data_IF_520897026123
#
_entry.id   IF_520897026123
#
_cell.length_a   1.000
_cell.length_b   1.000
_cell.length_c   1.000
_cell.angle_alpha   90.00
_cell.angle_beta   90.00
_cell.angle_gamma   90.00
#
_symmetry.space_group_name_H-M   'P 1'
#
loop_
_entity.id
_entity.type
_entity.pdbx_description
1 polymer ?
#
# COMPACT_ATOMS: atom_id res chain seq x y z
N UNK A 1 2.33 4.35 -8.98
CA UNK A 1 2.20 5.46 -8.27
C UNK A 1 1.12 5.19 -7.36
N UNK A 2 -0.06 4.95 -7.61
CA UNK A 2 -0.75 4.80 -6.57
C UNK A 2 -0.98 3.40 -5.15
N UNK A 3 -0.10 2.42 -6.07
CA UNK A 3 0.06 0.98 -5.08
C UNK A 3 1.20 1.33 -4.00
N UNK A 4 2.27 2.38 -4.58
CA UNK A 4 3.15 2.97 -3.38
C UNK A 4 3.11 3.73 -2.51
N UNK A 5 1.88 4.73 -2.72
CA UNK A 5 1.45 5.47 -2.00
C UNK A 5 0.36 5.37 -1.08
N UNK A 6 0.20 4.59 -1.26
CA UNK A 6 -1.38 3.92 -0.84
C UNK A 6 -1.50 2.47 -0.61
N UNK A 7 -0.18 1.93 0.36
CA UNK A 7 0.00 0.02 -0.02
C UNK A 7 -0.98 -0.15 1.31
N UNK A 8 -2.34 -0.85 1.29
CA UNK A 8 -3.10 -1.46 2.06
C UNK A 8 -2.62 -2.83 3.28
N UNK A 9 -1.53 -3.36 2.95
CA UNK A 9 -1.04 -4.87 3.36
C UNK A 9 -0.03 -4.70 4.32
N UNK A 10 -0.36 -5.14 5.74
CA UNK A 10 0.87 -5.40 6.35
C UNK A 10 1.13 -6.96 6.44
N UNK A 11 2.35 -7.04 6.28
CA UNK A 11 2.94 -8.35 6.39
C UNK A 11 3.66 -9.03 7.67
N UNK A 12 3.64 -10.09 8.01
CA UNK A 12 3.90 -10.42 9.80
C UNK A 12 4.55 -12.17 9.42
N UNK A 13 5.87 -11.93 9.97
CA UNK A 13 6.63 -12.55 9.67
C UNK A 13 6.88 -13.09 11.03
N UNK A 14 7.08 -14.74 11.71
CA UNK A 14 7.79 -15.41 12.67
C UNK A 14 9.62 -15.14 12.46
N UNK A 15 9.93 -14.69 13.75
CA UNK A 15 11.63 -14.64 13.73
C UNK A 15 11.59 -16.39 14.13
N UNK A 16 12.75 -16.93 13.59
CA UNK A 16 13.07 -18.34 13.77
C UNK A 16 14.06 -18.49 14.10
N UNK A 17 15.24 -17.67 14.72
CA UNK A 17 16.12 -18.23 15.34
C UNK A 17 16.52 -16.35 16.15
N UNK A 18 17.27 -16.91 17.42
CA UNK A 18 17.52 -15.27 18.41
C UNK A 18 18.50 -14.38 16.94
N UNK A 19 18.27 -13.07 17.12
CA UNK A 19 19.42 -12.71 15.91
C UNK A 19 18.95 -10.98 16.54
N UNK A 20 20.27 -10.03 16.14
CA UNK A 20 20.64 -8.62 16.20
C UNK A 20 20.25 -8.12 15.01
N UNK A 21 19.08 -7.71 15.01
CA UNK A 21 18.78 -6.72 13.64
C UNK A 21 18.71 -5.14 14.03
N UNK A 22 19.17 -4.29 13.14
CA UNK A 22 19.86 -2.55 13.37
C UNK A 22 19.91 -2.85 15.05
N UNK A 23 20.33 -3.22 15.57
CA UNK A 23 20.46 -3.00 16.92
C UNK A 23 19.70 -3.47 18.06
N UNK A 24 18.33 -3.99 17.29
CA UNK A 24 17.47 -4.83 17.88
C UNK A 24 17.39 -6.33 18.39
N UNK A 25 17.45 -6.70 19.69
CA UNK A 25 17.53 -8.05 19.50
C UNK A 25 15.85 -8.84 19.52
N UNK A 26 15.92 -9.74 18.72
CA UNK A 26 14.98 -10.35 18.38
C UNK A 26 14.98 -11.88 18.89
N UNK A 27 13.85 -12.45 19.13
CA UNK A 27 13.95 -13.86 19.93
C UNK A 27 13.38 -14.92 18.95
N UNK A 28 13.99 -16.51 19.01
CA UNK A 28 12.96 -16.99 17.87
C UNK A 28 11.63 -17.41 18.34
N UNK A 29 10.29 -17.09 17.27
CA UNK A 29 9.17 -16.60 18.36
C UNK A 29 8.41 -16.03 17.70
N UNK A 30 9.16 -14.54 18.29
CA UNK A 30 8.53 -13.38 18.02
C UNK A 30 7.74 -13.01 16.78
N UNK A 31 7.28 -12.34 16.71
CA UNK A 31 6.41 -11.46 15.54
C UNK A 31 7.27 -10.21 14.88
N UNK A 32 7.28 -10.17 13.46
CA UNK A 32 7.62 -8.91 13.11
C UNK A 32 6.75 -8.46 11.97
N UNK A 33 5.93 -7.45 12.12
CA UNK A 33 5.57 -6.69 11.11
C UNK A 33 6.30 -5.67 10.12
N UNK A 34 6.19 -5.73 9.07
CA UNK A 34 6.82 -5.61 7.48
C UNK A 34 5.65 -4.33 7.22
N UNK A 35 5.86 -3.15 7.59
CA UNK A 35 4.65 -2.12 7.16
C UNK A 35 4.63 -1.65 5.76
N UNK A 36 3.99 -2.53 4.64
CA UNK A 36 4.94 -1.87 3.21
C UNK A 36 4.63 -0.45 3.09
N UNK A 37 3.17 0.30 3.98
CA UNK A 37 2.82 1.17 3.16
C UNK A 37 4.06 2.53 4.08
N UNK A 38 4.52 2.55 4.99
CA UNK A 38 6.25 2.93 5.30
C UNK A 38 6.77 2.68 4.82
N UNK A 39 7.69 1.15 4.36
CA UNK A 39 8.10 1.07 3.28
C UNK A 39 8.35 1.83 2.11
N UNK A 40 7.02 1.52 1.18
CA UNK A 40 6.90 2.55 -0.20
C UNK A 40 6.93 3.86 -0.16
N UNK A 41 7.10 4.53 1.08
CA UNK A 41 7.00 6.08 1.38
C UNK A 41 8.89 6.18 2.07
N UNK A 42 9.84 5.37 2.06
CA UNK A 42 11.11 5.39 2.43
C UNK A 42 11.68 6.34 1.41
N UNK A 43 12.30 7.82 2.19
CA UNK A 43 12.61 8.72 1.30
C UNK A 43 14.55 8.29 0.77
N UNK A 44 14.85 7.41 1.47
CA UNK A 44 16.20 6.70 0.91
C UNK A 44 15.77 5.82 -0.11
N UNK A 45 14.62 5.26 -0.67
CA UNK A 45 14.79 4.64 -1.90
C UNK A 45 14.00 5.79 -3.08
N UNK A 46 12.99 6.50 -2.09
CA UNK A 46 12.10 7.39 -2.76
C UNK A 46 12.11 8.91 -2.82
N UNK A 47 12.71 9.57 -3.65
CA UNK A 47 12.87 11.17 -3.66
C UNK A 47 11.33 11.53 -3.54
N UNK A 48 11.39 12.79 -2.95
CA UNK A 48 9.95 13.10 -2.68
C UNK A 48 8.77 11.81 -2.69
N UNK A 49 9.06 11.43 -1.64
CA UNK A 49 8.58 9.95 -1.22
C UNK A 49 6.72 10.36 -0.75
N UNK A 50 6.63 11.72 -0.47
CA UNK A 50 4.96 11.96 -0.03
C UNK A 50 4.13 12.61 -1.56
N UNK A 51 4.93 13.04 -2.44
CA UNK A 51 4.56 13.54 -3.72
C UNK A 51 4.17 12.47 -4.42
N UNK A 52 3.03 12.50 -5.10
CA UNK A 52 2.52 11.76 -6.17
C UNK A 52 3.34 12.05 -7.72
N UNK A 53 4.38 11.16 -8.04
CA UNK A 53 4.80 11.04 -9.11
C UNK A 53 4.59 10.07 -10.17
N UNK A 54 3.73 10.23 -11.22
CA UNK A 54 3.35 9.09 -12.10
C UNK A 54 4.40 8.94 -13.23
N UNK A 55 5.33 9.47 -12.95
CA UNK A 55 6.83 9.62 -14.61
C UNK A 55 7.81 8.82 -13.42
N UNK A 56 7.59 8.47 -12.01
CA UNK A 56 8.39 7.37 -11.36
C UNK A 56 9.20 6.32 -11.85
N UNK A 57 10.17 6.20 -12.24
CA UNK A 57 10.98 5.37 -12.80
C UNK A 57 12.58 5.48 -12.19
N UNK A 58 12.77 3.95 -11.85
CA UNK A 58 12.11 3.06 -10.93
C UNK A 58 11.06 3.31 -10.07
N UNK A 59 10.07 2.27 -10.36
CA UNK A 59 9.23 2.30 -8.70
C UNK A 59 8.44 0.98 -8.38
N UNK A 60 9.92 0.87 -7.17
CA UNK A 60 10.28 -0.50 -6.58
C UNK A 60 9.63 -0.70 -5.38
N UNK A 61 8.23 -0.08 -5.34
CA UNK A 61 6.98 -0.25 -4.46
C UNK A 61 7.29 -1.29 -3.71
N UNK A 62 6.66 -1.68 -1.88
CA UNK A 62 6.61 -3.08 -1.83
C UNK A 62 4.92 -3.25 -1.66
N UNK A 63 4.41 -2.93 -2.37
CA UNK A 63 2.72 -3.35 -2.14
C UNK A 63 2.33 -4.33 -2.49
N UNK A 64 2.95 -5.11 -2.96
CA UNK A 64 2.96 -6.46 -3.31
C UNK A 64 3.96 -7.57 -2.33
N UNK A 65 5.00 -7.34 -1.34
CA UNK A 65 5.73 -7.91 -1.13
C UNK A 65 7.26 -8.21 -2.34
N UNK A 66 7.73 -9.02 -1.71
CA UNK A 66 9.07 -9.20 -2.24
C UNK A 66 9.63 -10.83 -1.92
N UNK A 67 9.79 -11.30 -3.14
CA UNK A 67 10.77 -12.63 -2.94
C UNK A 67 9.77 -14.11 -2.90
N UNK A 68 9.25 -14.90 -2.10
CA UNK A 68 8.75 -16.25 -2.39
C UNK A 68 7.18 -15.46 -2.40
N UNK A 69 6.98 -14.65 -1.05
CA UNK A 69 5.67 -14.15 -0.74
C UNK A 69 5.55 -13.24 -1.92
N UNK A 70 5.36 -13.15 -2.98
CA UNK A 70 5.24 -11.85 -3.97
C UNK A 70 3.91 -12.09 -3.83
N UNK A 71 3.05 -11.49 -4.12
CA UNK A 71 1.48 -11.53 -4.26
C UNK A 71 1.32 -11.85 -5.80
N UNK A 72 0.59 -13.55 -5.74
CA UNK A 72 0.48 -14.04 -7.27
C UNK A 72 -0.35 -13.37 -8.08
N UNK A 73 -1.64 -12.13 -7.19
CA UNK A 73 -2.82 -11.58 -8.10
C UNK A 73 -2.02 -10.32 -8.64
N UNK A 74 -0.69 -9.56 -7.98
CA UNK A 74 -0.03 -8.65 -8.19
C UNK A 74 -0.28 -8.07 -10.07
N UNK A 75 -0.30 -8.93 -10.69
CA UNK A 75 -0.58 -8.35 -12.18
C UNK A 75 -2.44 -8.43 -12.61
N UNK A 76 -2.99 -9.26 -11.83
CA UNK A 76 -4.75 -8.57 -12.04
C UNK A 76 -4.99 -7.99 -11.47
N UNK A 77 -4.58 -7.41 -9.99
CA UNK A 77 -4.80 -6.15 -9.37
C UNK A 77 -4.36 -4.53 -9.82
N UNK A 78 -3.08 -4.69 -10.94
CA UNK A 78 -2.93 -3.92 -11.85
C UNK A 78 -3.55 -3.45 -12.61
N UNK A 79 -4.19 -4.71 -13.35
CA UNK A 79 -5.62 -4.45 -14.64
C UNK A 79 -6.33 -4.17 -14.33
N UNK A 80 -7.18 -5.24 -13.22
CA UNK A 80 -8.20 -4.35 -12.68
C UNK A 80 -8.61 -2.79 -11.73
N UNK A 81 -7.28 -2.16 -11.37
CA UNK A 81 -7.27 -0.81 -11.20
C UNK A 81 -7.27 -0.18 -12.26
N UNK A 82 -6.71 -0.40 -13.12
CA UNK A 82 -6.56 0.44 -14.38
C UNK A 82 -7.74 0.52 -14.72
N UNK A 83 -8.19 -0.47 -15.30
CA UNK A 83 -9.64 -0.62 -15.93
C UNK A 83 -10.85 -0.40 -15.16
N UNK A 84 -10.94 -0.37 -14.27
CA UNK A 84 -11.73 0.48 -12.87
C UNK A 84 -11.92 2.16 -13.02
N UNK A 85 -10.19 2.67 -13.09
CA UNK A 85 -9.87 3.69 -13.19
C UNK A 85 -10.69 4.57 -14.45
N UNK A 86 -9.44 3.98 -16.04
CA UNK A 86 -10.35 4.46 -17.35
C UNK A 86 -12.08 4.57 -17.17
N UNK A 87 -12.81 3.27 -17.00
CA UNK A 87 -14.06 3.41 -16.73
C UNK A 87 -14.76 4.29 -16.03
N UNK A 88 -14.24 4.81 -14.50
CA UNK A 88 -14.70 5.64 -13.79
C UNK A 88 -15.10 6.67 -14.45
N UNK A 89 -13.56 7.12 -14.79
CA UNK A 89 -13.13 8.50 -15.44
C UNK A 89 -13.60 8.89 -16.79
N UNK A 90 -14.36 8.26 -17.53
CA UNK A 90 -14.79 8.18 -18.98
C UNK A 90 -16.63 8.25 -18.16
N UNK A 91 -16.85 8.10 -17.24
CA UNK A 91 -17.97 7.68 -16.77
C UNK A 91 -18.90 8.57 -16.14
N UNK A 92 -17.88 9.47 -15.43
CA UNK A 92 -17.44 10.63 -14.26
C UNK A 92 -16.46 11.14 -14.17
N UNK A 93 -16.15 11.81 -15.15
CA UNK A 93 -15.25 12.48 -15.54
C UNK A 93 -15.12 14.05 -14.39
N UNK A 94 -16.19 14.41 -13.35
CA UNK A 94 -16.06 15.18 -12.41
C UNK A 94 -16.59 14.84 -11.41
N UNK A 95 -15.86 14.52 -10.26
CA UNK A 95 -16.39 13.63 -8.63
C UNK A 95 -15.58 14.50 -7.57
N UNK A 96 -16.03 13.88 -6.44
CA UNK A 96 -15.49 15.18 -5.34
C UNK A 96 -15.95 13.73 -4.00
N UNK A 97 -15.16 14.58 -2.87
CA UNK A 97 -15.92 13.71 -1.75
C UNK A 97 -16.81 14.95 -1.09
N UNK A 98 -18.00 14.47 -1.00
CA UNK A 98 -18.99 15.32 -0.09
C UNK A 98 -19.03 15.65 1.15
N UNK A 99 -19.25 17.05 0.84
CA UNK A 99 -18.95 18.01 1.97
C UNK A 99 -19.38 17.39 3.26
N UNK A 100 -18.55 17.55 4.34
CA UNK A 100 -18.54 17.21 5.53
C UNK A 100 -18.71 15.65 6.09
N UNK A 101 -18.64 14.63 4.49
CA UNK A 101 -18.65 13.59 4.95
C UNK A 101 -17.71 13.00 5.81
N UNK A 102 -17.88 12.04 6.50
CA UNK A 102 -17.52 10.94 7.39
C UNK A 102 -16.79 10.17 6.64
N UNK A 103 -15.75 9.41 6.68
CA UNK A 103 -14.81 8.59 5.85
C UNK A 103 -14.52 7.77 6.98
N UNK A 104 -15.09 6.11 6.68
CA UNK A 104 -14.58 5.12 7.53
C UNK A 104 -13.44 4.34 7.12
N UNK A 105 -12.55 4.34 8.08
CA UNK A 105 -11.37 3.60 7.57
C UNK A 105 -11.14 2.13 8.63
N UNK A 106 -11.70 0.84 7.88
CA UNK A 106 -10.93 -0.04 9.21
C UNK A 106 -9.68 -0.21 8.83
N UNK A 107 -9.03 -0.60 10.39
CA UNK A 107 -7.69 -0.99 10.46
C UNK A 107 -7.49 -2.14 10.91
N UNK A 108 -6.64 -3.06 9.98
CA UNK A 108 -6.72 -4.32 10.25
C UNK A 108 -5.27 -4.35 9.68
N UNK A 109 -5.08 -6.29 9.13
CA UNK A 109 -3.89 -6.84 8.35
C UNK A 109 -4.26 -6.16 6.86
N UNK A 110 -5.27 -5.75 6.57
CA UNK A 110 -5.95 -4.70 5.52
C UNK A 110 -6.71 -3.78 5.40
N UNK A 111 -5.71 -2.50 5.61
CA UNK A 111 -6.06 -1.58 5.51
C UNK A 111 -7.28 -1.06 4.39
N UNK A 112 -8.77 -0.69 4.65
CA UNK A 112 -9.81 -0.42 3.66
C UNK A 112 -10.81 0.20 4.35
N UNK A 113 -11.14 1.47 2.90
CA UNK A 113 -12.47 2.12 3.54
C UNK A 113 -13.73 1.69 3.31
N UNK A 114 -14.64 1.92 4.68
CA UNK A 114 -16.08 0.96 4.54
C UNK A 114 -16.82 2.13 4.18
N UNK A 115 -16.41 3.09 3.98
CA UNK A 115 -17.66 4.17 2.92
C UNK A 115 -16.59 5.60 2.52
N UNK A 116 -16.59 5.88 1.33
CA UNK A 116 -16.47 6.71 0.80
C UNK A 116 -17.70 7.95 -0.25
N UNK A 117 -18.28 8.48 0.67
CA UNK A 117 -19.18 9.28 0.32
C UNK A 117 -18.90 10.00 -0.76
N UNK A 118 -18.82 10.02 -2.03
CA UNK A 118 -19.02 10.72 -3.35
C UNK A 118 -19.96 11.52 -3.96
N UNK A 119 -19.33 12.37 -4.68
CA UNK A 119 -20.67 13.79 -5.25
C UNK A 119 -20.19 13.76 -6.63
N UNK A 120 -20.94 13.84 -7.62
CA UNK A 120 -20.34 13.91 -9.24
C UNK A 120 -21.64 14.57 -9.64
#
# INVERSE_FOLDING_TARGET
EFFRMHSVVEVRRSVTEDVVFHGVQLKKGDFVNCITAVASLDEKEFENSLEANFERSPNRHCAFVFGPHRCMGSNLARLEMRVALEEWLNRVPAFGIEEGAEIDVNLGAVVSLARLPLTW
#
